data_IF_491199998218
#
_entry.id   IF_491199998218
#
_cell.length_a   1.000
_cell.length_b   1.000
_cell.length_c   1.000
_cell.angle_alpha   90.00
_cell.angle_beta   90.00
_cell.angle_gamma   90.00
#
_symmetry.space_group_name_H-M   'P 1'
#
loop_
_entity.id
_entity.type
_entity.pdbx_description
1 polymer ?
#
# COMPACT_ATOMS: atom_id res chain seq x y z
N UNK A 1 4.43 4.29 35.04
CA UNK A 1 4.34 4.21 34.00
C UNK A 1 3.39 4.14 33.12
N UNK A 2 2.36 5.05 32.80
CA UNK A 2 1.06 4.75 32.01
C UNK A 2 0.77 4.12 31.16
N UNK A 3 0.53 2.88 31.18
CA UNK A 3 0.16 2.11 29.99
C UNK A 3 -0.77 2.46 29.39
N UNK A 4 -0.75 2.49 27.88
CA UNK A 4 -2.09 2.64 27.27
C UNK A 4 -2.87 1.60 27.15
N UNK A 5 -4.51 2.01 27.31
CA UNK A 5 -5.65 1.00 27.52
C UNK A 5 -5.76 0.28 25.97
N UNK A 6 -5.25 1.53 24.65
CA UNK A 6 -5.09 0.79 23.55
C UNK A 6 -3.88 0.61 23.22
N UNK A 7 -4.06 -1.00 21.96
CA UNK A 7 -2.76 -1.42 21.85
C UNK A 7 -3.04 -0.87 20.12
N UNK A 8 -2.09 0.07 20.08
CA UNK A 8 -2.21 0.46 18.48
C UNK A 8 -1.02 -0.26 17.54
N UNK A 9 -1.15 -0.95 16.43
CA UNK A 9 -1.04 -2.04 15.67
C UNK A 9 -0.49 -1.29 14.45
N UNK A 10 0.39 -1.78 13.82
CA UNK A 10 1.31 -1.17 12.51
C UNK A 10 0.24 -0.82 11.55
N UNK A 11 -0.68 -1.91 11.36
CA UNK A 11 -2.16 -1.83 10.47
C UNK A 11 -2.59 -0.18 10.42
N UNK A 12 -2.40 0.46 11.41
CA UNK A 12 -3.07 1.82 11.03
C UNK A 12 -2.02 3.07 9.68
N UNK A 13 -0.94 2.61 10.06
CA UNK A 13 -0.32 3.22 8.49
C UNK A 13 -0.62 2.65 7.34
N UNK A 14 -1.68 2.03 7.29
CA UNK A 14 -2.76 2.06 6.27
C UNK A 14 -3.22 3.50 6.02
N UNK A 15 -3.58 4.03 6.80
CA UNK A 15 -4.50 5.04 6.61
C UNK A 15 -3.64 5.94 5.60
N UNK A 16 -2.36 6.36 6.10
CA UNK A 16 -1.11 7.27 5.70
C UNK A 16 -0.94 6.69 4.18
N UNK A 17 -1.16 5.68 3.65
CA UNK A 17 -0.73 4.55 2.76
C UNK A 17 -1.79 4.91 1.65
N UNK A 18 -3.00 4.32 2.33
CA UNK A 18 -3.97 4.68 1.52
C UNK A 18 -4.12 6.28 1.05
N UNK A 19 -4.23 7.04 1.35
CA UNK A 19 -4.19 8.71 1.56
C UNK A 19 -3.14 8.86 0.62
N UNK A 20 -1.66 8.66 0.63
CA UNK A 20 -1.05 9.01 -0.69
C UNK A 20 -1.47 7.50 -2.23
N UNK A 21 -1.90 6.71 -2.09
CA UNK A 21 -2.59 6.38 -2.94
C UNK A 21 -3.32 7.23 -3.75
N UNK A 22 -4.17 7.75 -2.75
CA UNK A 22 -5.67 9.12 -3.57
C UNK A 22 -4.44 9.93 -4.08
N UNK A 23 -3.32 10.52 -3.65
CA UNK A 23 -2.71 11.67 -3.65
C UNK A 23 -1.83 11.54 -5.37
N UNK A 24 -1.19 9.80 -5.27
CA UNK A 24 -0.87 9.51 -6.44
C UNK A 24 -1.72 10.05 -7.78
N UNK A 25 -2.99 9.19 -7.40
CA UNK A 25 -4.02 9.23 -8.53
C UNK A 25 -4.25 11.22 -9.30
N UNK A 26 -4.96 11.76 -7.85
CA UNK A 26 -4.90 13.22 -7.91
C UNK A 26 -3.31 13.91 -8.85
N UNK A 27 -2.51 13.65 -8.53
CA UNK A 27 -1.47 14.23 -9.29
C UNK A 27 -1.09 13.47 -10.76
N UNK A 28 -1.75 12.12 -10.71
CA UNK A 28 -1.23 11.91 -12.19
C UNK A 28 -2.76 12.39 -12.95
N UNK A 29 -3.20 12.45 -12.57
CA UNK A 29 -4.68 13.32 -13.49
C UNK A 29 -4.43 14.48 -14.02
N UNK A 30 -3.96 15.45 -13.85
CA UNK A 30 -2.89 16.44 -14.64
C UNK A 30 -2.88 16.16 -15.51
N UNK A 31 -2.21 14.95 -16.27
CA UNK A 31 -1.12 14.60 -17.03
C UNK A 31 -2.50 14.70 -18.42
N UNK A 32 -3.77 14.14 -17.80
CA UNK A 32 -5.17 13.66 -19.03
C UNK A 32 -6.06 14.84 -18.93
N UNK A 33 -6.21 15.49 -17.81
CA UNK A 33 -7.33 16.45 -17.49
C UNK A 33 -6.99 18.16 -16.87
N UNK A 34 -7.92 18.70 -17.00
CA UNK A 34 -7.52 20.53 -16.32
C UNK A 34 -7.60 20.29 -15.00
N UNK A 35 -7.48 19.03 -14.23
CA UNK A 35 -8.12 19.36 -13.04
C UNK A 35 -6.44 20.33 -12.12
N UNK A 36 -7.25 21.37 -10.82
CA UNK A 36 -6.24 21.77 -10.58
C UNK A 36 -5.20 21.09 -9.48
N UNK A 37 -3.99 21.60 -9.23
CA UNK A 37 -3.03 21.50 -8.45
C UNK A 37 -2.79 21.08 -7.33
N UNK A 38 -4.20 21.74 -6.40
CA UNK A 38 -4.30 21.56 -5.01
C UNK A 38 -4.52 20.51 -4.14
N UNK A 39 -5.88 19.72 -5.15
CA UNK A 39 -6.16 18.50 -4.48
C UNK A 39 -4.92 17.46 -4.37
N UNK A 40 -3.85 17.01 -5.27
CA UNK A 40 -3.20 16.15 -5.29
C UNK A 40 -2.07 16.98 -3.96
N UNK A 41 -1.58 18.00 -3.76
CA UNK A 41 -0.40 18.56 -3.01
C UNK A 41 -1.27 18.44 -1.66
N UNK A 42 -2.58 18.80 -1.57
CA UNK A 42 -3.13 19.02 -0.33
C UNK A 42 -3.02 17.12 0.44
N UNK A 43 -3.31 16.43 -0.62
CA UNK A 43 -3.38 14.74 0.20
C UNK A 43 -2.52 14.56 0.02
N UNK A 44 -1.38 14.82 -0.13
CA UNK A 44 0.49 14.64 -0.01
C UNK A 44 0.50 15.18 1.28
N UNK A 45 0.01 16.32 1.86
CA UNK A 45 0.72 16.82 2.91
C UNK A 45 -0.05 16.42 4.08
N UNK A 46 -1.74 15.78 3.75
CA UNK A 46 -2.36 15.17 4.74
C UNK A 46 -1.91 13.77 4.80
N UNK A 47 -1.00 13.39 3.74
CA UNK A 47 -0.88 11.69 4.42
C UNK A 47 0.63 12.07 4.89
N UNK A 48 1.54 12.78 4.71
CA UNK A 48 2.60 12.86 5.22
C UNK A 48 2.28 13.26 6.76
N UNK A 49 0.97 14.58 7.24
CA UNK A 49 0.84 14.14 8.25
C UNK A 49 0.07 12.94 9.23
N UNK A 50 -0.65 12.25 8.74
CA UNK A 50 -0.93 10.98 9.17
C UNK A 50 -0.14 10.09 9.49
N UNK A 51 0.89 10.15 8.58
CA UNK A 51 2.11 9.13 9.10
C UNK A 51 2.69 9.40 10.03
N UNK A 52 3.08 11.01 10.35
CA UNK A 52 4.28 12.01 11.38
C UNK A 52 2.91 11.16 12.77
N UNK A 53 1.80 11.52 12.28
CA UNK A 53 1.34 11.22 13.75
C UNK A 53 0.76 9.87 14.12
N UNK A 54 0.65 8.54 12.87
CA UNK A 54 0.42 7.71 13.43
C UNK A 54 1.45 6.75 13.77
N UNK A 55 2.73 6.66 13.21
CA UNK A 55 4.44 6.81 13.30
C UNK A 55 4.72 7.35 14.96
N UNK A 56 4.45 8.24 15.47
CA UNK A 56 4.92 8.68 16.59
C UNK A 56 3.77 8.14 17.98
N UNK A 57 2.73 8.56 17.63
CA UNK A 57 1.76 7.49 18.27
C UNK A 57 1.80 5.82 18.54
N UNK A 58 2.58 5.10 17.09
CA UNK A 58 2.98 3.99 17.06
C UNK A 58 3.89 3.78 18.02
N UNK A 59 5.26 4.53 17.57
CA UNK A 59 6.33 4.22 18.37
C UNK A 59 6.06 4.22 20.05
N UNK A 60 5.82 5.35 20.25
CA UNK A 60 5.26 6.05 21.63
C UNK A 60 4.58 4.80 22.76
N UNK A 61 3.66 4.30 21.88
CA UNK A 61 2.76 2.89 22.42
C UNK A 61 3.61 1.48 22.60
N UNK A 62 4.28 1.21 21.48
CA UNK A 62 5.32 0.30 21.11
C UNK A 62 6.08 0.49 22.04
N UNK A 63 6.84 1.51 22.16
CA UNK A 63 8.23 1.47 23.09
C UNK A 63 7.40 1.79 25.04
N UNK A 64 6.04 2.15 25.30
CA UNK A 64 5.58 1.91 26.99
C UNK A 64 5.15 0.29 26.83
N UNK A 65 5.28 -0.23 25.98
CA UNK A 65 4.65 -2.02 26.06
C UNK A 65 5.56 -2.58 25.84
N UNK A 66 6.88 -2.00 25.86
CA UNK A 66 8.14 -3.22 25.27
C UNK A 66 8.32 -3.87 24.31
N UNK A 67 7.60 -3.58 22.86
CA UNK A 67 6.63 -4.38 21.79
C UNK A 67 7.42 -3.84 20.76
N UNK A 68 8.21 -2.99 20.71
CA UNK A 68 9.40 -2.91 19.38
C UNK A 68 9.68 -3.65 18.79
N UNK A 69 10.59 -4.58 19.37
CA UNK A 69 11.65 -5.53 18.98
C UNK A 69 10.40 -6.77 18.65
N UNK A 70 9.66 -6.92 19.21
CA UNK A 70 9.01 -8.40 19.04
C UNK A 70 8.03 -8.54 17.60
N UNK A 71 7.07 -6.54 17.53
CA UNK A 71 6.25 -6.29 17.01
C UNK A 71 6.46 -6.93 15.40
N UNK A 72 7.54 -6.75 14.98
CA UNK A 72 7.86 -7.20 13.49
C UNK A 72 7.71 -8.58 13.22
N UNK A 73 7.92 -9.18 14.02
CA UNK A 73 7.75 -11.00 14.14
C UNK A 73 6.27 -11.39 14.47
N UNK A 74 5.09 -10.52 14.51
CA UNK A 74 3.96 -10.70 15.07
C UNK A 74 3.17 -11.31 13.52
N UNK A 75 2.84 -12.31 13.98
CA UNK A 75 2.45 -13.08 12.89
C UNK A 75 1.06 -11.63 11.64
N UNK A 76 0.42 -11.65 12.67
CA UNK A 76 -0.38 -10.79 12.04
C UNK A 76 -0.36 -9.53 11.56
N UNK A 77 0.51 -8.64 12.56
CA UNK A 77 0.34 -7.28 12.47
C UNK A 77 2.11 -6.87 12.39
N UNK A 78 3.20 -7.56 11.97
CA UNK A 78 4.35 -7.75 11.66
C UNK A 78 4.74 -7.28 9.97
N UNK A 79 4.13 -7.79 9.48
CA UNK A 79 4.15 -7.27 8.15
C UNK A 79 3.75 -6.25 7.89
N UNK A 80 2.86 -5.37 8.41
CA UNK A 80 2.15 -3.88 8.28
C UNK A 80 3.31 -2.71 8.63
N UNK A 81 4.64 -3.27 9.56
CA UNK A 81 5.75 -2.44 10.00
C UNK A 81 6.52 -1.98 9.01
N UNK A 82 6.27 -2.94 7.96
CA UNK A 82 6.54 -2.41 6.44
C UNK A 82 6.09 -0.54 5.76
N UNK A 83 5.09 -0.42 6.47
CA UNK A 83 4.86 0.75 6.11
C UNK A 83 5.41 1.69 6.49
N UNK A 84 5.63 1.49 7.52
CA UNK A 84 7.12 2.65 8.09
C UNK A 84 7.71 3.28 7.45
N UNK A 85 8.33 2.17 6.44
CA UNK A 85 9.98 2.98 5.74
C UNK A 85 8.91 2.91 4.51
N UNK A 86 8.26 2.06 3.84
CA UNK A 86 7.55 2.29 2.77
C UNK A 86 7.15 4.05 2.11
N UNK A 87 5.95 4.22 3.10
CA UNK A 87 5.20 5.77 3.19
C UNK A 87 6.29 6.76 3.05
N UNK A 88 7.41 7.09 3.65
CA UNK A 88 9.13 7.85 3.23
C UNK A 88 9.23 8.04 2.05
N UNK A 89 9.19 6.60 0.84
CA UNK A 89 9.59 6.87 -0.14
C UNK A 89 8.66 7.25 -1.04
N UNK A 90 7.25 7.27 -1.04
CA UNK A 90 5.89 8.00 -2.18
C UNK A 90 6.44 9.69 -1.42
N UNK A 91 6.53 9.90 0.12
CA UNK A 91 6.43 11.21 0.08
C UNK A 91 8.04 11.66 -0.19
N UNK A 92 8.83 11.54 -0.20
CA UNK A 92 10.42 11.78 -1.14
C UNK A 92 10.04 11.96 -2.12
N UNK A 93 9.01 11.60 -2.73
CA UNK A 93 9.03 11.80 -4.70
C UNK A 93 8.07 12.39 -5.03
N UNK A 94 7.18 12.85 -3.42
CA UNK A 94 5.74 14.11 -3.42
C UNK A 94 6.76 15.50 -3.23
N UNK A 95 7.67 15.08 -2.27
CA UNK A 95 8.26 16.39 -2.07
C UNK A 95 9.52 16.99 -3.19
N UNK A 96 10.54 16.70 -3.88
CA UNK A 96 11.11 16.49 -4.77
C UNK A 96 11.06 17.82 -5.49
N UNK A 97 9.78 18.09 -6.22
CA UNK A 97 9.56 19.11 -7.09
C UNK A 97 9.61 20.90 -6.09
N UNK A 98 9.70 20.52 -4.76
CA UNK A 98 9.43 21.86 -3.98
C UNK A 98 10.76 21.56 -2.69
N UNK A 99 11.59 20.79 -2.85
CA UNK A 99 12.88 20.49 -2.02
C UNK A 99 13.95 19.18 -2.96
N UNK A 100 14.49 19.29 -3.70
CA UNK A 100 14.89 18.17 -4.55
C UNK A 100 15.75 17.23 -3.65
N UNK A 101 16.62 17.96 -3.09
CA UNK A 101 17.34 17.05 -2.31
C UNK A 101 17.05 16.74 -1.14
N UNK A 102 16.28 17.31 -0.74
CA UNK A 102 15.39 16.81 0.87
C UNK A 102 14.74 15.43 0.53
N UNK A 103 13.97 15.53 -0.60
CA UNK A 103 12.96 14.49 -1.70
C UNK A 103 13.77 12.85 -1.54
N UNK A 104 14.87 13.13 -2.26
CA UNK A 104 15.73 12.04 -2.58
C UNK A 104 16.18 11.86 -1.21
N UNK A 105 16.48 12.47 -0.33
CA UNK A 105 17.15 12.03 1.46
C UNK A 105 16.07 10.93 2.13
N UNK A 106 14.77 11.78 1.43
CA UNK A 106 13.60 11.16 2.60
C UNK A 106 13.71 9.75 1.93
N UNK A 107 13.94 9.81 0.36
CA UNK A 107 13.64 8.40 -0.15
C UNK A 107 14.68 7.55 -0.13
N UNK A 108 15.90 7.68 -0.21
CA UNK A 108 17.07 7.07 0.44
C UNK A 108 17.19 6.25 1.79
N UNK A 109 16.43 7.12 2.62
CA UNK A 109 16.15 6.84 4.04
C UNK A 109 14.88 5.52 4.24
N UNK A 110 13.75 5.98 3.47
CA UNK A 110 12.79 5.11 3.81
C UNK A 110 13.14 3.60 2.63
N UNK A 111 14.30 3.66 1.51
CA UNK A 111 14.39 2.75 0.79
C UNK A 111 15.63 1.69 2.06
N UNK A 112 16.36 2.58 2.36
CA UNK A 112 17.09 1.48 2.97
C UNK A 112 16.38 1.06 4.63
N UNK A 113 15.76 1.87 5.20
CA UNK A 113 14.61 0.82 5.99
C UNK A 113 14.00 -0.47 5.64
N UNK A 114 13.19 -0.09 4.29
CA UNK A 114 12.56 -0.76 3.43
C UNK A 114 13.18 -2.41 3.42
N UNK A 115 14.81 -2.30 2.86
CA UNK A 115 15.10 -3.44 2.05
C UNK A 115 16.13 -4.06 4.09
N UNK A 116 16.44 -3.50 4.59
CA UNK A 116 16.81 -3.76 6.15
C UNK A 116 16.24 -4.65 6.54
N UNK A 117 14.73 -3.63 6.93
CA UNK A 117 13.26 -4.34 7.11
C UNK A 117 12.82 -5.82 6.54
N UNK A 118 12.92 -5.83 5.23
CA UNK A 118 12.49 -7.04 4.52
C UNK A 118 13.67 -8.14 4.54
N UNK A 119 14.74 -7.69 4.11
CA UNK A 119 16.02 -8.87 4.63
C UNK A 119 15.91 -9.54 5.79
N UNK A 120 15.29 -8.39 7.39
CA UNK A 120 15.59 -9.23 8.45
C UNK A 120 14.12 -10.15 8.86
N UNK A 121 12.75 -9.43 7.98
CA UNK A 121 11.49 -10.23 7.74
C UNK A 121 11.43 -11.89 7.39
N UNK A 122 12.54 -11.61 6.05
CA UNK A 122 12.64 -12.57 5.11
C UNK A 122 13.40 -13.88 6.03
N UNK A 123 14.47 -13.22 6.88
CA UNK A 123 15.33 -14.60 7.31
C UNK A 123 14.67 -14.59 8.43
N UNK A 124 13.95 -13.88 9.12
CA UNK A 124 13.18 -14.48 10.35
C UNK A 124 12.19 -15.22 10.14
N UNK A 125 11.51 -15.42 8.71
CA UNK A 125 10.77 -16.54 8.50
C UNK A 125 11.05 -17.81 7.71
N UNK A 126 12.54 -17.89 7.66
CA UNK A 126 13.35 -18.36 6.92
C UNK A 126 14.15 -19.65 8.24
N UNK A 127 13.68 -18.79 9.73
CA UNK A 127 14.63 -19.18 10.87
C UNK A 127 13.52 -19.65 11.88
N UNK A 128 12.47 -19.18 11.56
CA UNK A 128 11.08 -19.46 12.37
C UNK A 128 10.05 -20.56 11.85
N UNK A 129 9.93 -21.26 12.67
CA UNK A 129 8.65 -22.57 12.59
C UNK A 129 7.22 -21.34 11.87
N UNK A 130 6.50 -21.07 10.38
CA UNK A 130 5.58 -20.29 10.34
C UNK A 130 4.66 -21.52 10.12
N UNK A 131 3.63 -21.37 10.21
CA UNK A 131 2.69 -22.67 9.49
C UNK A 131 1.76 -21.60 8.30
N UNK A 132 1.33 -22.68 7.05
CA UNK A 132 0.72 -21.84 6.22
C UNK A 132 -0.19 -21.18 6.69
N UNK A 133 -1.06 -21.65 7.59
CA UNK A 133 -2.08 -20.77 8.24
C UNK A 133 -2.16 -19.05 9.06
N UNK A 134 -0.97 -19.20 9.61
CA UNK A 134 -0.30 -17.69 9.54
C UNK A 134 -0.25 -16.49 8.59
N UNK A 135 0.04 -17.01 7.45
CA UNK A 135 0.20 -16.23 6.06
C UNK A 135 -1.12 -15.46 6.16
N UNK A 136 -1.19 -14.39 5.64
CA UNK A 136 -2.05 -13.31 5.23
C UNK A 136 -1.27 -12.17 4.01
N UNK A 137 -2.04 -11.85 3.26
CA UNK A 137 -1.87 -11.09 2.04
C UNK A 137 -1.01 -9.94 2.55
N UNK A 138 -1.08 -9.45 3.67
CA UNK A 138 -0.31 -8.39 4.36
C UNK A 138 1.07 -8.75 4.21
N UNK A 139 1.52 -9.80 4.28
CA UNK A 139 2.76 -10.58 4.08
C UNK A 139 3.52 -10.10 2.90
N UNK A 140 2.55 -9.67 1.64
CA UNK A 140 3.20 -8.53 0.33
C UNK A 140 4.29 -7.36 0.71
N UNK A 141 3.57 -6.98 1.63
CA UNK A 141 4.20 -5.74 1.93
C UNK A 141 5.84 -5.06 2.17
N UNK A 142 6.01 -6.10 2.82
CA UNK A 142 7.48 -5.75 3.59
C UNK A 142 8.75 -5.92 1.89
N UNK A 143 8.53 -6.80 0.90
CA UNK A 143 9.35 -7.11 -0.01
C UNK A 143 8.98 -6.63 -0.95
N UNK A 144 7.49 -7.17 -1.34
CA UNK A 144 6.89 -6.96 -2.82
C UNK A 144 6.18 -5.15 -3.17
N UNK A 145 5.92 -4.89 -2.01
CA UNK A 145 4.70 -3.36 -2.21
C UNK A 145 6.44 -2.57 -1.80
N UNK A 146 7.15 -3.21 -0.95
CA UNK A 146 8.64 -1.87 -0.74
C UNK A 146 9.38 -2.42 -1.66
N UNK A 147 9.73 -3.29 -2.62
CA UNK A 147 10.48 -3.41 -3.29
C UNK A 147 10.15 -2.49 -5.25
N UNK A 148 8.26 -2.83 -5.19
CA UNK A 148 7.75 -2.18 -6.35
C UNK A 148 7.88 -0.59 -6.88
N UNK A 149 7.33 -0.11 -4.99
CA UNK A 149 7.21 1.23 -4.96
C UNK A 149 8.66 1.86 -5.12
N UNK A 150 9.81 1.22 -4.91
CA UNK A 150 10.96 2.07 -5.20
C UNK A 150 11.35 1.77 -6.14
N UNK A 151 10.98 0.94 -7.00
CA UNK A 151 11.26 0.93 -7.97
C UNK A 151 10.32 2.16 -8.98
N UNK A 152 9.00 2.19 -8.59
CA UNK A 152 8.68 3.54 -9.31
C UNK A 152 9.19 4.44 -9.06
N UNK A 153 9.30 5.06 -8.23
CA UNK A 153 10.41 5.93 -6.85
C UNK A 153 11.54 6.38 -7.58
N UNK A 154 12.19 5.53 -7.81
CA UNK A 154 13.58 5.93 -7.91
C UNK A 154 13.51 5.77 -9.74
N UNK A 155 12.81 5.34 -10.81
CA UNK A 155 12.72 5.53 -11.95
C UNK A 155 12.36 7.49 -12.27
N UNK A 156 11.15 7.50 -11.39
CA UNK A 156 10.77 8.98 -11.23
C UNK A 156 12.02 10.14 -11.45
N UNK A 157 13.27 9.50 -10.15
CA UNK A 157 14.10 9.88 -10.04
C UNK A 157 15.48 10.13 -11.49
N UNK A 158 15.01 8.95 -11.89
CA UNK A 158 15.94 8.90 -13.42
C UNK A 158 16.88 8.20 -12.40
N UNK A 159 16.94 7.40 -11.71
CA UNK A 159 17.93 6.30 -11.13
C UNK A 159 17.66 5.00 -11.61
N UNK A 160 17.77 5.12 -13.10
CA UNK A 160 17.49 3.45 -13.88
C UNK A 160 18.18 2.29 -13.37
N UNK A 161 18.98 2.42 -13.15
CA UNK A 161 19.86 0.87 -12.42
C UNK A 161 18.87 0.52 -11.18
N UNK A 162 18.93 1.37 -10.40
CA UNK A 162 18.66 1.05 -8.85
C UNK A 162 16.74 0.58 -8.90
N UNK A 163 15.99 1.25 -10.40
CA UNK A 163 14.61 1.25 -10.71
C UNK A 163 14.38 -0.63 -11.06
N UNK A 164 15.42 -0.54 -11.81
CA UNK A 164 15.36 -2.33 -12.19
C UNK A 164 16.11 -3.21 -11.20
N UNK A 165 16.90 -2.72 -10.49
CA UNK A 165 17.28 -3.55 -9.59
C UNK A 165 15.93 -4.15 -8.81
N UNK A 166 14.82 -2.77 -8.14
CA UNK A 166 14.32 -2.39 -7.34
C UNK A 166 12.76 -3.39 -7.86
N UNK A 167 12.72 -3.44 -9.20
CA UNK A 167 11.65 -4.32 -9.48
C UNK A 167 11.76 -5.56 -9.86
N UNK A 168 12.70 -5.76 -10.34
CA UNK A 168 13.08 -7.32 -10.07
C UNK A 168 13.15 -7.81 -8.42
N UNK A 169 13.75 -7.00 -7.60
CA UNK A 169 13.73 -7.58 -6.19
C UNK A 169 12.22 -7.62 -5.41
N UNK A 170 11.28 -6.51 -6.04
CA UNK A 170 9.66 -6.53 -5.99
C UNK A 170 9.00 -7.46 -6.50
N UNK A 171 9.19 -8.07 -8.37
CA UNK A 171 8.64 -8.72 -8.60
C UNK A 171 8.99 -10.45 -8.40
N UNK A 172 10.20 -10.62 -8.44
CA UNK A 172 10.87 -12.30 -7.65
C UNK A 172 9.98 -12.38 -6.53
N UNK A 173 9.90 -11.67 -5.41
CA UNK A 173 9.38 -11.97 -4.26
C UNK A 173 7.62 -11.74 -4.25
N UNK A 174 7.55 -11.36 -5.28
CA UNK A 174 5.69 -11.34 -5.22
C UNK A 174 5.49 -12.80 -6.14
N UNK A 175 6.01 -13.17 -7.19
CA UNK A 175 5.97 -14.55 -7.22
C UNK A 175 6.21 -15.63 -6.06
N UNK A 176 7.22 -15.59 -5.58
CA UNK A 176 7.26 -16.68 -4.25
C UNK A 176 6.36 -16.35 -3.11
N UNK A 177 6.50 -15.22 -2.81
CA UNK A 177 5.19 -14.89 -1.56
C UNK A 177 3.60 -15.28 -2.16
N UNK A 178 3.66 -14.97 -3.54
CA UNK A 178 2.24 -14.89 -3.97
C UNK A 178 1.82 -16.58 -4.41
N UNK A 179 2.82 -17.55 -4.72
CA UNK A 179 2.70 -19.12 -4.57
C UNK A 179 2.03 -18.90 -3.40
N UNK A 180 2.59 -18.90 -1.93
CA UNK A 180 2.59 -19.62 -0.81
C UNK A 180 1.35 -19.15 -0.46
N UNK A 181 0.53 -17.67 -0.63
CA UNK A 181 -0.42 -17.14 0.04
C UNK A 181 -1.58 -18.00 -1.15
N UNK A 182 -1.33 -17.61 -2.32
CA UNK A 182 -2.79 -18.63 -2.84
C UNK A 182 -2.92 -19.54 -2.40
N UNK A 183 -1.89 -20.99 -2.28
CA UNK A 183 -1.71 -22.15 -1.80
C UNK A 183 -2.71 -21.91 -0.04
N UNK A 184 -2.41 -21.16 0.99
CA UNK A 184 -3.22 -20.61 1.80
C UNK A 184 -4.40 -20.55 1.47
N UNK A 185 -4.63 -19.83 0.70
CA UNK A 185 -5.61 -19.12 0.30
C UNK A 185 -6.97 -19.78 -0.35
N UNK A 186 -6.17 -20.86 -1.14
CA UNK A 186 -7.23 -22.11 -1.60
C UNK A 186 -7.40 -23.51 -0.73
N UNK A 187 -6.65 -23.31 0.07
CA UNK A 187 -6.20 -25.00 0.92
C UNK A 187 -6.62 -24.64 2.51
N UNK A 188 -5.93 -23.32 3.15
CA UNK A 188 -6.41 -23.46 4.42
C UNK A 188 -7.94 -23.16 4.69
N UNK A 189 -8.06 -23.21 6.16
CA UNK A 189 -9.62 -22.14 6.76
C UNK A 189 -9.32 -20.80 6.57
N UNK A 190 -10.25 -20.29 5.98
CA UNK A 190 -11.03 -18.63 5.96
C UNK A 190 -10.21 -17.97 6.71
N UNK A 191 -9.28 -16.83 6.25
CA UNK A 191 -8.93 -15.66 6.89
C UNK A 191 -10.13 -15.07 8.84
N UNK A 192 -9.43 -14.96 9.70
CA UNK A 192 -10.97 -14.79 10.68
C UNK A 192 -11.17 -13.59 10.17
N UNK A 193 -12.27 -13.29 10.29
CA UNK A 193 -13.21 -11.91 10.14
C UNK A 193 -12.38 -10.67 9.83
N UNK A 194 -11.53 -10.40 11.07
CA UNK A 194 -11.27 -9.12 10.78
C UNK A 194 -9.90 -9.46 10.17
N UNK A 195 -9.29 -9.79 9.41
CA UNK A 195 -8.60 -9.89 8.48
C UNK A 195 -8.82 -10.23 6.90
N UNK A 196 -10.13 -10.31 7.04
CA UNK A 196 -11.01 -10.86 5.51
C UNK A 196 -10.65 -9.46 4.61
N UNK A 197 -10.71 -8.25 5.27
CA UNK A 197 -10.51 -7.16 4.05
C UNK A 197 -8.76 -7.36 3.85
N UNK A 198 -7.86 -7.79 4.51
CA UNK A 198 -6.33 -7.28 3.71
C UNK A 198 -6.69 -8.74 2.56
N UNK A 199 -7.22 -9.30 1.88
CA UNK A 199 -7.74 -9.74 0.70
C UNK A 199 -7.14 -8.87 -0.36
N UNK A 200 -7.70 -7.50 -0.31
CA UNK A 200 -7.75 -6.67 -1.03
C UNK A 200 -6.19 -6.20 -1.21
N UNK A 201 -5.16 -6.74 -0.69
CA UNK A 201 -3.96 -6.88 -1.25
C UNK A 201 -3.66 -7.51 -1.67
N UNK A 202 -4.05 -8.20 -2.25
CA UNK A 202 -3.60 -9.51 -3.22
C UNK A 202 -3.88 -9.01 -5.29
N UNK A 203 -5.17 -7.34 -4.75
CA UNK A 203 -4.78 -6.74 -6.16
C UNK A 203 -3.61 -5.64 -6.56
N UNK A 204 -3.19 -5.67 -5.10
CA UNK A 204 -2.05 -4.25 -5.26
C UNK A 204 -0.81 -4.83 -6.08
N UNK A 205 -0.13 -6.13 -6.02
CA UNK A 205 1.34 -6.36 -6.56
C UNK A 205 1.42 -6.12 -8.58
N UNK A 206 0.41 -6.82 -9.32
CA UNK A 206 0.05 -6.76 -11.04
C UNK A 206 0.33 -5.09 -10.92
N UNK A 207 -0.70 -3.97 -10.40
CA UNK A 207 -0.92 -2.64 -9.97
C UNK A 207 0.10 -2.07 -9.92
N UNK A 208 1.31 -2.16 -8.95
CA UNK A 208 2.19 -1.60 -8.82
C UNK A 208 3.25 -1.67 -9.28
N UNK A 209 3.37 -3.44 -10.00
CA UNK A 209 4.08 -3.20 -10.99
C UNK A 209 4.02 -3.18 -11.69
N UNK A 210 2.86 -2.55 -12.67
CA UNK A 210 2.23 -1.91 -13.68
C UNK A 210 2.58 -0.52 -13.38
N UNK A 211 2.24 0.50 -12.71
CA UNK A 211 2.65 1.51 -12.06
C UNK A 211 4.09 1.83 -12.61
N UNK A 212 4.92 1.08 -11.83
CA UNK A 212 6.38 1.24 -11.89
C UNK A 212 7.13 0.92 -13.02
N UNK A 213 6.72 -0.46 -14.04
CA UNK A 213 6.77 -0.08 -15.07
C UNK A 213 5.89 0.93 -16.44
N UNK A 214 5.45 1.62 -16.28
CA UNK A 214 5.37 2.51 -17.12
C UNK A 214 5.68 3.93 -16.82
N UNK A 215 6.23 3.57 -15.75
CA UNK A 215 7.37 4.80 -15.02
C UNK A 215 8.58 4.99 -15.89
N UNK A 216 8.96 3.38 -15.83
CA UNK A 216 10.42 2.79 -16.54
C UNK A 216 10.86 2.83 -17.44
N UNK A 217 9.48 2.52 -18.82
CA UNK A 217 9.50 2.44 -19.89
C UNK A 217 9.27 3.72 -20.71
N UNK A 218 8.99 4.59 -20.23
CA UNK A 218 8.34 5.81 -20.17
C UNK A 218 6.83 5.59 -20.99
N UNK A 219 6.14 5.00 -20.06
CA UNK A 219 4.32 5.44 -20.82
C UNK A 219 4.04 4.15 -21.79
N UNK A 220 4.68 3.39 -22.13
CA UNK A 220 5.02 2.79 -23.13
C UNK A 220 3.54 1.03 -22.80
N UNK A 221 2.57 0.80 -23.72
CA UNK A 221 1.90 -0.40 -23.94
C UNK A 221 3.10 -1.26 -24.60
N UNK A 222 3.51 -2.23 -23.64
CA UNK A 222 4.30 -2.87 -24.32
C UNK A 222 3.79 -4.57 -23.62
N UNK A 223 4.38 -5.63 -24.35
CA UNK A 223 4.64 -6.80 -23.52
C UNK A 223 3.99 -6.98 -22.00
N UNK A 224 4.97 -6.66 -21.44
CA UNK A 224 4.82 -6.62 -20.19
C UNK A 224 3.98 -5.91 -19.67
N UNK A 225 3.69 -4.61 -19.64
CA UNK A 225 2.31 -3.36 -19.46
C UNK A 225 1.11 -4.79 -19.51
N UNK A 226 0.87 -4.97 -20.57
CA UNK A 226 -0.25 -5.51 -21.08
C UNK A 226 -0.21 -7.19 -20.62
N UNK A 227 1.18 -7.80 -19.98
CA UNK A 227 0.83 -9.01 -18.61
C UNK A 227 0.74 -9.15 -17.97
N UNK A 228 0.84 -8.04 -17.24
CA UNK A 228 0.78 -7.24 -16.06
C UNK A 228 -0.88 -7.06 -15.73
N UNK A 229 -1.40 -6.11 -16.88
CA UNK A 229 -2.93 -5.54 -16.84
C UNK A 229 -3.66 -6.59 -17.24
N UNK A 230 -3.43 -7.93 -17.64
CA UNK A 230 -4.04 -9.61 -17.93
C UNK A 230 -4.32 -10.31 -16.39
N UNK A 231 -3.12 -10.33 -15.55
CA UNK A 231 -3.06 -10.53 -14.40
C UNK A 231 -3.95 -9.61 -13.92
N UNK A 232 -4.07 -8.31 -13.79
CA UNK A 232 -4.35 -7.54 -12.75
C UNK A 232 -6.30 -7.28 -13.34
N UNK A 233 -6.53 -7.68 -14.04
CA UNK A 233 -7.91 -7.94 -14.69
C UNK A 233 -8.49 -8.94 -14.05
N UNK A 234 -7.69 -10.23 -14.28
CA UNK A 234 -7.97 -11.56 -13.04
C UNK A 234 -8.32 -11.15 -11.86
N UNK A 235 -7.16 -10.53 -10.96
CA UNK A 235 -7.49 -10.10 -9.40
C UNK A 235 -8.73 -8.83 -9.47
N UNK A 236 -9.25 -8.10 -10.08
CA UNK A 236 -10.30 -7.16 -10.29
C UNK A 236 -11.55 -7.89 -10.27
N UNK A 237 -12.01 -8.85 -11.24
CA UNK A 237 -12.58 -9.68 -11.04
C UNK A 237 -12.73 -10.58 -10.28
N UNK A 238 -11.68 -11.07 -9.40
CA UNK A 238 -11.27 -11.82 -8.20
C UNK A 238 -11.87 -11.06 -6.65
N UNK A 239 -11.69 -9.89 -7.06
CA UNK A 239 -12.36 -8.83 -5.72
C UNK A 239 -13.55 -8.71 -5.84
N UNK A 240 -14.34 -8.87 -7.11
CA UNK A 240 -15.68 -8.71 -7.50
C UNK A 240 -16.43 -9.77 -6.93
N UNK A 241 -15.94 -10.41 -7.05
CA UNK A 241 -16.36 -12.04 -6.24
C UNK A 241 -16.67 -12.39 -5.11
N UNK A 242 -15.64 -11.73 -4.22
CA UNK A 242 -15.21 -11.51 -2.99
C UNK A 242 -15.97 -10.82 -2.17
N UNK A 243 -16.89 -9.65 -3.11
CA UNK A 243 -17.66 -8.46 -1.97
C UNK A 243 -18.44 -8.97 -1.46
N UNK A 244 -19.21 -10.54 -1.23
CA UNK A 244 -20.07 -10.84 -0.48
C UNK A 244 -19.25 -11.15 1.15
N UNK A 245 -17.66 -12.27 0.76
CA UNK A 245 -16.99 -12.28 2.07
C UNK A 245 -16.97 -11.16 3.12
N UNK A 246 -16.48 -10.04 2.09
CA UNK A 246 -15.93 -8.51 2.37
C UNK A 246 -17.20 -7.90 3.70
N UNK A 247 -18.02 -8.30 2.94
CA UNK A 247 -19.64 -7.67 3.75
C UNK A 247 -19.54 -8.49 5.34
N UNK A 248 -19.11 -9.14 5.26
CA UNK A 248 -18.66 -10.22 6.96
C UNK A 248 -18.06 -9.55 7.93
N UNK A 249 -17.08 -8.91 7.75
CA UNK A 249 -16.15 -8.66 8.26
C UNK A 249 -16.27 -7.46 9.12
N UNK A 250 -15.80 -7.16 10.68
CA UNK A 250 -16.28 -5.95 11.46
C UNK A 250 -15.10 -4.78 11.12
N UNK A 251 -15.64 -3.81 10.88
CA UNK A 251 -15.14 -2.53 10.38
C UNK A 251 -14.23 -2.39 11.16
N UNK A 252 -12.33 -2.10 10.93
CA UNK A 252 -11.72 -1.49 11.72
C UNK A 252 -10.09 -0.98 10.64
N UNK A 253 -9.30 -1.13 11.21
CA UNK A 253 -8.34 -0.64 10.69
C UNK A 253 -7.51 -1.53 9.22
N UNK A 254 -7.85 -3.02 9.24
CA UNK A 254 -7.94 -3.57 8.19
C UNK A 254 -9.13 -3.22 6.43
N UNK A 255 -9.35 -2.36 6.70
CA UNK A 255 -10.33 -2.10 5.65
C UNK A 255 -9.82 -0.77 5.15
N UNK A 256 -8.74 -0.12 5.65
CA UNK A 256 -7.51 0.82 4.60
C UNK A 256 -6.50 -0.25 3.69
N UNK A 257 -7.00 -1.29 3.81
CA UNK A 257 -5.93 -2.81 2.71
C UNK A 257 -6.33 -2.24 1.11
N UNK A 258 -8.05 -1.97 1.27
CA UNK A 258 -8.72 -1.25 -0.07
C UNK A 258 -8.16 -0.14 -0.55
N UNK A 259 -7.97 0.80 0.25
CA UNK A 259 -7.66 2.00 -0.25
C UNK A 259 -6.44 2.41 -1.32
N UNK A 260 -5.27 2.13 -0.61
CA UNK A 260 -4.41 1.99 -1.58
C UNK A 260 -4.64 0.81 -2.73
N UNK A 261 -4.78 0.07 -2.62
CA UNK A 261 -4.77 -1.27 -3.29
C UNK A 261 -5.95 -0.82 -4.54
N UNK A 262 -6.92 -0.35 -4.50
CA UNK A 262 -7.45 0.57 -5.48
C UNK A 262 -7.19 1.51 -6.12
N UNK A 263 -6.64 2.55 -5.30
CA UNK A 263 -6.54 3.79 -6.00
C UNK A 263 -4.82 3.51 -6.91
N UNK A 264 -4.35 2.83 -6.78
CA UNK A 264 -3.16 2.00 -7.64
C UNK A 264 -4.03 1.45 -8.64
N UNK A 265 -4.86 0.65 -8.59
CA UNK A 265 -5.71 0.34 -9.63
C UNK A 265 -6.54 1.35 -10.26
N UNK A 266 -6.93 2.78 -9.56
CA UNK A 266 -7.38 4.10 -10.99
C UNK A 266 -6.30 4.14 -11.43
N UNK A 267 -5.06 4.65 -10.85
CA UNK A 267 -3.66 5.03 -11.20
C UNK A 267 -3.62 4.24 -12.30
N UNK A 268 -3.49 3.26 -12.52
CA UNK A 268 -2.96 1.87 -13.98
C UNK A 268 -3.70 2.34 -14.79
N UNK A 269 -5.13 2.16 -14.76
CA UNK A 269 -5.80 2.81 -15.49
C UNK A 269 -6.05 3.96 -16.32
N UNK A 270 -5.76 5.14 -15.47
CA UNK A 270 -5.05 6.35 -16.12
C UNK A 270 -4.20 6.55 -17.15
N UNK A 271 -3.31 5.90 -16.47
CA UNK A 271 -1.75 5.55 -17.60
C UNK A 271 -2.05 4.41 -19.04
N UNK A 272 -3.26 3.46 -18.70
CA UNK A 272 -3.94 2.80 -20.09
C UNK A 272 -3.97 4.07 -20.94
N UNK A 273 -5.15 4.59 -20.46
CA UNK A 273 -5.90 5.95 -21.16
C UNK A 273 -4.64 6.76 -21.42
N UNK A 274 -3.78 7.12 -21.10
CA UNK A 274 -2.76 7.59 -21.51
C UNK A 274 -1.78 7.33 -22.83
N UNK A 275 -1.55 5.78 -22.62
CA UNK A 275 -0.64 5.34 -23.54
C UNK A 275 -1.28 4.42 -24.57
N UNK A 276 -2.66 4.84 -24.72
CA UNK A 276 -3.01 3.64 -25.82
C UNK A 276 -4.15 5.02 -26.48
N UNK A 277 -4.08 6.29 -26.53
CA UNK A 277 -5.28 7.79 -27.00
C UNK A 277 -6.16 7.84 -26.39
N UNK A 278 -7.11 6.51 -25.94
CA UNK A 278 -8.63 6.13 -25.91
C UNK A 278 -9.24 7.66 -25.77
N UNK A 279 -10.74 7.30 -26.65
CA UNK A 279 -11.58 8.31 -26.90
C UNK A 279 -12.11 8.29 -25.77
N UNK A 280 -12.69 10.09 -25.05
CA UNK A 280 -13.44 9.89 -23.85
C UNK A 280 -12.55 9.42 -22.46
N UNK A 281 -10.74 9.27 -22.67
CA UNK A 281 -10.10 9.30 -21.74
C UNK A 281 -10.18 10.52 -20.55
N UNK A 282 -10.59 11.71 -21.04
CA UNK A 282 -10.89 12.55 -19.41
C UNK A 282 -11.73 12.75 -18.99
N UNK A 283 -13.39 11.64 -19.64
CA UNK A 283 -14.84 11.67 -18.98
C UNK A 283 -14.33 10.78 -17.78
N UNK A 284 -13.38 9.53 -18.27
CA UNK A 284 -13.36 8.41 -17.62
C UNK A 284 -12.10 8.60 -16.71
N UNK A 285 -11.04 9.83 -16.56
CA UNK A 285 -10.65 10.34 -15.65
C UNK A 285 -11.29 10.91 -14.80
N UNK A 286 -12.02 11.90 -14.96
CA UNK A 286 -12.65 12.60 -13.83
C UNK A 286 -13.98 11.44 -13.21
N UNK A 287 -14.55 10.27 -13.75
CA UNK A 287 -15.42 9.40 -13.06
C UNK A 287 -14.14 8.83 -12.50
N UNK A 288 -13.30 8.44 -12.60
CA UNK A 288 -12.12 7.66 -11.21
C UNK A 288 -11.55 8.28 -10.47
N UNK A 289 -11.68 9.82 -10.29
CA UNK A 289 -11.38 10.76 -9.19
C UNK A 289 -12.76 11.07 -8.71
N UNK A 290 -13.60 10.86 -8.91
CA UNK A 290 -14.90 10.93 -8.45
C UNK A 290 -15.23 9.84 -7.39
N UNK A 291 -14.97 8.58 -8.26
CA UNK A 291 -14.69 7.20 -7.32
C UNK A 291 -14.05 6.87 -6.40
N UNK A 292 -12.59 7.21 -6.74
CA UNK A 292 -11.65 7.12 -5.70
C UNK A 292 -11.95 8.10 -4.45
N UNK A 293 -12.28 9.46 -4.70
CA UNK A 293 -12.47 10.20 -3.73
C UNK A 293 -13.61 9.97 -2.61
N UNK A 294 -14.93 9.73 -2.99
CA UNK A 294 -16.37 9.10 -2.84
C UNK A 294 -15.59 7.98 -1.57
N UNK A 295 -15.16 6.79 -1.96
CA UNK A 295 -14.48 5.77 -1.45
C UNK A 295 -13.95 5.82 -0.45
N UNK A 296 -12.60 6.72 -0.78
CA UNK A 296 -11.67 7.61 0.18
C UNK A 296 -12.33 7.97 1.08
N UNK A 297 -13.11 8.82 0.76
CA UNK A 297 -14.29 9.86 2.07
C UNK A 297 -14.70 9.19 2.85
N UNK A 298 -15.78 7.94 2.06
CA UNK A 298 -16.58 7.23 3.25
C UNK A 298 -15.81 6.30 4.15
N UNK A 299 -14.52 5.57 3.68
CA UNK A 299 -13.74 4.94 4.47
C UNK A 299 -13.20 6.14 6.02
N UNK A 300 -12.70 6.90 5.69
CA UNK A 300 -12.31 8.24 6.55
C UNK A 300 -13.63 8.42 7.14
N UNK A 301 -14.97 9.17 6.66
CA UNK A 301 -15.95 8.93 7.70
C UNK A 301 -15.95 8.09 8.71
N UNK A 302 -16.20 6.55 8.02
CA UNK A 302 -16.59 5.64 9.06
C UNK A 302 -15.25 5.16 10.31
N UNK A 303 -13.82 6.10 9.62
CA UNK A 303 -12.80 5.55 10.75
C UNK A 303 -12.72 6.49 11.92
N UNK A 304 -13.48 8.13 11.46
CA UNK A 304 -13.83 8.91 12.42
C UNK A 304 -14.66 8.42 13.20
N UNK A 305 -16.14 7.65 12.82
CA UNK A 305 -17.19 7.81 13.70
C UNK A 305 -16.89 6.44 14.65
N UNK A 306 -16.39 5.63 13.97
CA UNK A 306 -15.63 4.36 14.88
C UNK A 306 -14.66 4.60 16.06
N UNK A 307 -13.53 6.02 15.50
CA UNK A 307 -12.63 6.84 16.63
C UNK A 307 -13.08 7.46 18.12
N UNK A 308 -14.65 7.91 17.28
CA UNK A 308 -15.53 8.88 18.51
C UNK A 308 -16.30 7.53 18.91
N UNK A 309 -16.84 6.81 18.76
CA UNK A 309 -17.21 5.79 19.32
C UNK A 309 -16.51 4.56 20.35
N UNK A 310 -15.23 4.83 19.59
CA UNK A 310 -13.97 4.06 20.59
C UNK A 310 -14.17 2.41 20.31
N UNK A 311 -14.47 2.18 19.03
CA UNK A 311 -15.04 0.78 18.15
C UNK A 311 -13.75 0.03 17.34
N UNK A 312 -13.09 1.13 16.84
CA UNK A 312 -12.42 1.38 15.63
C UNK A 312 -10.76 0.72 16.66
N UNK A 313 -10.03 1.50 17.08
CA UNK A 313 -9.37 0.58 17.68
C UNK A 313 -9.31 -0.65 18.82
N UNK A 314 -8.31 -1.93 18.67
CA UNK A 314 -8.81 -2.95 19.55
C UNK A 314 -8.15 -2.26 20.73
N UNK A 315 -8.77 -2.68 21.80
CA UNK A 315 -8.83 -2.66 23.33
C UNK A 315 -7.04 -3.73 23.44
N UNK A 316 -6.57 -2.98 24.86
CA UNK A 316 -5.47 -4.49 24.85
C UNK A 316 -5.72 -5.71 25.47
N UNK A 317 -5.49 -6.52 25.66
CA UNK A 317 -6.05 -7.92 26.49
C UNK A 317 -5.70 -7.67 27.55
N UNK A 318 -6.43 -7.24 28.53
CA UNK A 318 -6.70 -6.93 30.39
C UNK A 318 -5.29 -7.90 30.57
#
# INVERSE_FOLDING_TARGET
MYRSTYRLAPNLFGISFGTAGLAQLWTLARHTTEVPDWPGAALWITAAALWAVTATAYCANALSQGRLRSEPAHPTTGPFTALLPIIPMLLGVALEPYAGTAGKVVFVIGLAGTIALGAWLTGAWIRLEMRLTDWHPGYFLPTVAGGLIAAGCAATFGWVRLSQLMFGYGTVCWFVLGSILLVRLFTQPALPAPLLPTIAIEFAPPLVASNAWFVMNGGRADLVATALAGYALLMALVQLSLTGTYRKAPFGPPYWSFAFSYAVGFTVTVRWLQAEDVPARTEITYALLGLATVAYGALLARTVLGLVRGTFLPRAPA
#
